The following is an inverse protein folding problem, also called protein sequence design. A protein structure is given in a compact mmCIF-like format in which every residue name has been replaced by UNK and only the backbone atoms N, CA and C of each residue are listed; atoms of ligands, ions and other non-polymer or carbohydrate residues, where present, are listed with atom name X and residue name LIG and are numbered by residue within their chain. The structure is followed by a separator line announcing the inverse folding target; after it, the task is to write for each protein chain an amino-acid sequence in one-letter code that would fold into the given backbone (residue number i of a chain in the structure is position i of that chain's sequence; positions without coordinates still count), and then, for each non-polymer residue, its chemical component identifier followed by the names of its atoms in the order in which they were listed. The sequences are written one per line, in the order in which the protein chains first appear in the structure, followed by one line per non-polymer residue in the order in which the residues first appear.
data_IF_021924951703
#
_entry.id   IF_021924951703
#
_cell.length_a   1.000
_cell.length_b   1.000
_cell.length_c   1.000
_cell.angle_alpha   90.00
_cell.angle_beta   90.00
_cell.angle_gamma   90.00
#
_symmetry.space_group_name_H-M   'P 1'
#
loop_
_entity.id
_entity.type
_entity.pdbx_description
1 polymer ?
#
# COMPACT_ATOMS: atom_id res chain seq x y z
N UNK A 1 4.66 -16.44 -24.06
CA UNK A 1 4.61 -14.85 -24.10
C UNK A 1 4.35 -14.49 -23.38
N UNK A 2 5.17 -14.05 -22.47
CA UNK A 2 5.58 -12.96 -21.20
C UNK A 2 4.21 -11.73 -21.13
N UNK A 3 3.53 -12.52 -20.29
CA UNK A 3 2.36 -10.84 -19.87
C UNK A 3 3.17 -9.43 -18.84
N UNK A 4 4.73 -10.51 -18.87
CA UNK A 4 5.49 -9.11 -17.90
C UNK A 4 5.43 -7.86 -18.20
N UNK A 5 5.20 -7.05 -19.13
CA UNK A 5 5.25 -5.81 -19.97
C UNK A 5 4.20 -4.85 -18.79
N UNK A 6 2.88 -5.69 -18.84
CA UNK A 6 1.55 -4.81 -18.48
C UNK A 6 1.56 -4.53 -16.85
N UNK A 7 2.94 -5.25 -15.78
CA UNK A 7 2.85 -5.32 -14.92
C UNK A 7 3.53 -4.05 -14.43
N UNK A 8 4.73 -3.42 -14.86
CA UNK A 8 5.80 -2.21 -14.57
C UNK A 8 4.79 -0.93 -14.64
N UNK A 9 3.65 -0.68 -14.22
CA UNK A 9 3.16 0.20 -13.64
C UNK A 9 2.85 1.15 -12.15
N UNK A 10 2.53 2.22 -11.85
CA UNK A 10 1.99 2.72 -10.08
C UNK A 10 0.71 2.32 -10.69
N UNK A 11 -0.02 1.97 -9.57
CA UNK A 11 -1.65 2.17 -9.82
C UNK A 11 -1.82 3.55 -9.08
N UNK A 12 -1.23 3.94 -7.70
CA UNK A 12 -2.06 5.22 -7.29
C UNK A 12 -0.56 5.74 -6.72
N UNK A 13 -0.73 7.50 -6.03
CA UNK A 13 0.57 8.28 -5.75
C UNK A 13 0.61 8.31 -4.17
N UNK A 14 1.34 8.74 -3.56
CA UNK A 14 1.50 9.56 -2.28
C UNK A 14 2.29 10.61 -2.48
N UNK A 15 1.92 12.27 -1.67
CA UNK A 15 2.51 12.96 -1.48
C UNK A 15 3.26 13.27 -0.28
N UNK A 16 4.40 13.40 -0.08
CA UNK A 16 5.48 13.24 0.78
C UNK A 16 4.87 14.54 1.62
N UNK A 17 4.95 14.52 3.02
CA UNK A 17 4.53 15.80 3.80
C UNK A 17 5.36 16.55 3.65
N UNK A 18 6.95 15.96 3.88
CA UNK A 18 7.98 16.37 4.37
C UNK A 18 8.52 17.79 3.08
N UNK A 19 8.34 17.37 1.92
CA UNK A 19 8.70 18.23 0.35
C UNK A 19 7.60 18.36 -0.47
N UNK A 20 6.98 17.67 -0.55
CA UNK A 20 5.66 17.36 -1.54
C UNK A 20 6.08 16.30 -2.70
N UNK A 21 7.24 15.85 -2.41
CA UNK A 21 7.45 14.24 -3.60
C UNK A 21 6.48 13.53 -3.80
N UNK A 22 6.02 13.54 -5.14
CA UNK A 22 5.53 12.33 -5.54
C UNK A 22 5.94 10.90 -5.59
N UNK A 23 5.04 10.32 -4.78
CA UNK A 23 5.56 8.59 -4.29
C UNK A 23 4.91 7.80 -4.67
N UNK A 24 5.67 7.00 -5.50
CA UNK A 24 5.36 6.02 -7.33
C UNK A 24 5.55 4.77 -6.86
N UNK A 25 5.04 3.37 -5.52
CA UNK A 25 5.43 2.39 -5.70
C UNK A 25 5.58 1.71 -7.36
N UNK A 26 6.20 0.60 -7.24
CA UNK A 26 5.99 -0.05 -8.29
C UNK A 26 6.23 -1.53 -8.15
N UNK A 27 5.30 -2.25 -8.31
CA UNK A 27 5.51 -3.36 -7.85
C UNK A 27 6.25 -4.19 -6.73
N UNK A 28 6.18 -3.78 -5.74
CA UNK A 28 6.58 -3.59 -4.82
C UNK A 28 8.47 -3.80 -4.30
N UNK A 29 8.97 -3.76 -5.29
CA UNK A 29 10.61 -3.77 -6.26
C UNK A 29 11.49 -2.42 -6.00
N UNK A 30 10.13 -1.30 -6.52
CA UNK A 30 11.10 0.00 -7.04
C UNK A 30 9.92 0.98 -6.15
N UNK A 31 10.62 2.28 -5.95
CA UNK A 31 9.55 3.68 -5.24
C UNK A 31 10.03 5.13 -6.51
N UNK A 32 9.66 5.28 -7.44
CA UNK A 32 9.75 6.25 -7.68
C UNK A 32 9.71 7.74 -6.67
N UNK A 33 10.52 8.43 -6.98
CA UNK A 33 10.32 9.33 -6.50
C UNK A 33 10.59 10.76 -7.23
N UNK A 34 8.83 11.56 -6.90
CA UNK A 34 9.34 12.73 -8.43
C UNK A 34 9.01 13.73 -7.60
N UNK A 35 10.07 15.14 -8.17
CA UNK A 35 10.05 16.24 -7.99
C UNK A 35 9.16 16.73 -8.43
N UNK A 36 7.82 17.42 -8.02
CA UNK A 36 6.49 18.11 -9.01
C UNK A 36 6.95 19.08 -9.61
N UNK A 37 8.11 20.15 -9.42
CA UNK A 37 8.52 21.10 -9.52
C UNK A 37 9.00 21.29 -11.42
N UNK A 38 9.54 20.28 -11.38
CA UNK A 38 10.43 19.94 -12.51
C UNK A 38 10.12 18.60 -13.11
N UNK A 39 10.08 17.56 -12.80
CA UNK A 39 9.19 16.30 -13.04
C UNK A 39 10.98 15.04 -13.14
N UNK A 40 11.98 15.76 -11.98
CA UNK A 40 12.72 14.47 -12.05
C UNK A 40 12.39 13.37 -10.91
N UNK A 41 13.01 12.33 -11.46
CA UNK A 41 12.68 11.24 -10.87
C UNK A 41 14.36 10.52 -10.44
N UNK A 42 13.62 10.34 -9.18
CA UNK A 42 14.60 9.08 -8.08
C UNK A 42 14.38 7.68 -7.94
N UNK A 43 15.04 6.77 -7.90
CA UNK A 43 14.10 5.09 -7.83
C UNK A 43 14.78 5.14 -6.77
N UNK A 44 14.35 4.13 -5.51
CA UNK A 44 14.74 3.53 -4.46
C UNK A 44 14.06 2.03 -4.67
N UNK A 45 14.90 1.01 -3.99
CA UNK A 45 14.67 -0.21 -4.31
C UNK A 45 13.57 -0.50 -2.79
N UNK A 46 12.52 -1.26 -3.31
CA UNK A 46 11.45 -1.80 -2.47
C UNK A 46 12.09 -3.43 -2.27
N UNK A 47 11.15 -3.98 -1.77
CA UNK A 47 11.29 -5.54 -1.24
C UNK A 47 9.97 -6.46 -1.26
N UNK A 48 8.79 -5.72 -0.99
CA UNK A 48 7.93 -6.50 -0.93
C UNK A 48 7.43 -7.61 -2.01
N UNK A 49 7.83 -7.29 -3.12
CA UNK A 49 7.94 -8.06 -4.12
C UNK A 49 6.43 -8.64 -5.20
N UNK A 50 5.28 -7.45 -4.81
CA UNK A 50 3.87 -7.51 -5.12
C UNK A 50 3.32 -6.80 -5.75
N UNK A 51 2.00 -7.04 -6.50
CA UNK A 51 1.41 -6.28 -7.43
C UNK A 51 1.19 -5.36 -6.31
N UNK A 52 0.53 -3.88 -6.90
CA UNK A 52 0.04 -3.07 -6.13
C UNK A 52 -0.71 -2.28 -6.25
N UNK A 53 -1.41 -1.68 -4.94
CA UNK A 53 -2.22 -1.03 -5.24
C UNK A 53 -2.70 0.32 -4.11
N UNK A 54 -3.40 0.50 -3.48
CA UNK A 54 -3.46 1.48 -2.66
C UNK A 54 -2.14 1.75 -1.89
N UNK A 55 -1.94 3.30 -1.18
CA UNK A 55 -0.68 3.89 -0.90
C UNK A 55 -1.30 4.46 -0.21
N UNK A 56 -0.92 5.18 1.09
CA UNK A 56 -1.06 6.17 1.81
C UNK A 56 0.14 6.68 2.67
N UNK A 57 0.62 8.15 3.13
CA UNK A 57 1.94 8.21 3.90
C UNK A 57 1.39 8.76 4.73
N UNK A 58 2.20 8.69 6.01
CA UNK A 58 2.08 9.14 7.57
C UNK A 58 2.71 10.44 7.33
N UNK A 59 2.20 11.34 8.38
CA UNK A 59 2.91 12.82 8.91
C UNK A 59 4.35 12.38 8.70
N UNK A 60 4.88 11.45 9.62
CA UNK A 60 6.11 11.20 9.72
C UNK A 60 6.88 10.40 8.72
N UNK A 61 6.21 10.69 7.27
CA UNK A 61 6.92 9.79 6.08
C UNK A 61 6.74 8.77 6.08
N UNK A 62 6.26 7.73 6.64
CA UNK A 62 6.26 6.41 6.84
C UNK A 62 5.19 5.91 5.66
N UNK A 63 5.40 5.10 4.65
CA UNK A 63 4.94 4.48 3.52
C UNK A 63 3.90 3.80 3.61
N UNK A 64 2.77 3.55 3.12
CA UNK A 64 2.08 1.98 3.44
C UNK A 64 1.58 1.78 2.43
N UNK A 65 1.71 0.75 1.80
CA UNK A 65 1.30 0.13 0.67
C UNK A 65 0.35 -1.10 0.30
N UNK A 66 -0.82 -1.08 -0.16
CA UNK A 66 -1.48 -2.42 -0.51
C UNK A 66 -0.32 -3.38 -1.46
N UNK A 67 -0.10 -4.62 -1.35
CA UNK A 67 -0.13 -5.22 -2.29
C UNK A 67 -1.15 -6.69 -2.55
N UNK A 68 -1.52 -6.81 -3.66
CA UNK A 68 -2.68 -7.53 -4.05
C UNK A 68 -2.48 -9.13 -4.21
N UNK A 69 -0.89 -9.47 -4.28
CA UNK A 69 -0.53 -10.77 -4.50
C UNK A 69 1.00 -10.74 -5.64
N UNK A 70 0.93 -11.92 -5.26
CA UNK A 70 2.81 -11.90 -6.37
C UNK A 70 2.74 -11.91 -7.50
N UNK A 71 3.55 -11.18 -8.24
CA UNK A 71 4.14 -11.16 -9.69
C UNK A 71 4.39 -12.22 -9.72
N UNK A 72 4.99 -13.03 -9.68
CA UNK A 72 5.38 -14.75 -9.91
C UNK A 72 4.70 -15.19 -8.52
N UNK A 73 3.46 -16.03 -9.33
CA UNK A 73 3.23 -16.94 -7.87
C UNK A 73 3.31 -18.12 -7.43
N UNK A 74 4.30 -18.37 -8.01
CA UNK A 74 5.26 -19.72 -8.07
C UNK A 74 6.84 -19.53 -6.89
N UNK A 75 7.40 -18.06 -6.44
CA UNK A 75 8.18 -17.75 -6.11
C UNK A 75 8.08 -16.58 -4.87
N UNK A 76 6.98 -15.98 -5.16
CA UNK A 76 7.19 -14.40 -4.43
C UNK A 76 5.96 -14.47 -3.16
N UNK A 77 5.91 -13.66 -2.40
CA UNK A 77 4.53 -13.48 -1.46
C UNK A 77 3.84 -13.08 -1.72
N UNK A 78 2.62 -13.23 -0.86
CA UNK A 78 1.09 -13.38 -1.12
C UNK A 78 0.50 -12.03 -0.85
N UNK A 79 -0.46 -11.58 -0.62
CA UNK A 79 -0.88 -10.08 -0.63
C UNK A 79 -0.69 -9.67 0.78
N UNK A 80 -0.47 -8.22 0.66
CA UNK A 80 0.20 -7.46 2.22
C UNK A 80 -0.12 -6.50 1.87
N UNK A 81 0.80 -6.00 3.41
CA UNK A 81 0.71 -4.43 3.26
C UNK A 81 2.03 -4.11 3.85
N UNK A 82 2.84 -3.15 2.50
CA UNK A 82 4.17 -3.16 3.01
C UNK A 82 3.98 -1.71 3.71
N UNK A 83 5.03 -1.62 5.09
CA UNK A 83 5.22 -0.76 5.52
C UNK A 83 6.81 0.09 5.25
N UNK A 84 6.94 0.91 4.75
CA UNK A 84 8.14 1.67 4.86
C UNK A 84 8.37 2.48 5.39
N UNK A 85 9.75 3.12 6.52
CA UNK A 85 9.75 3.87 6.83
C UNK A 85 11.01 5.27 5.89
N UNK A 86 11.16 6.32 6.20
CA UNK A 86 11.78 7.40 5.21
C UNK A 86 13.48 6.89 4.94
N UNK A 87 14.14 6.29 5.88
CA UNK A 87 15.19 5.49 5.45
C UNK A 87 15.04 4.38 4.74
N UNK A 88 13.99 3.60 4.04
CA UNK A 88 14.05 2.89 3.15
C UNK A 88 13.90 1.60 4.44
N UNK A 89 14.06 1.10 5.46
CA UNK A 89 13.64 -0.11 6.13
C UNK A 89 12.15 -0.72 6.06
N UNK A 90 12.10 -1.40 5.45
CA UNK A 90 10.48 -2.07 4.98
C UNK A 90 10.40 -3.72 6.03
N UNK A 91 8.85 -3.39 6.23
CA UNK A 91 8.38 -4.29 6.85
C UNK A 91 7.51 -4.89 6.43
N UNK A 92 7.15 -6.05 5.96
CA UNK A 92 5.76 -6.22 5.16
C UNK A 92 4.87 -7.44 5.97
N UNK A 93 4.11 -6.98 6.06
CA UNK A 93 2.88 -8.00 6.86
C UNK A 93 2.28 -8.75 6.19
N UNK A 94 1.72 -9.86 5.77
CA UNK A 94 1.13 -10.61 4.85
C UNK A 94 -0.63 -10.29 5.48
N UNK A 95 -1.50 -10.00 3.92
CA UNK A 95 -2.77 -10.22 4.72
C UNK A 95 -3.60 -11.55 3.77
N UNK A 96 -4.65 -11.48 4.48
CA UNK A 96 -5.54 -12.68 3.91
C UNK A 96 -5.97 -12.21 2.77
N UNK A 97 -5.76 -12.38 1.23
CA UNK A 97 -6.52 -12.18 0.16
C UNK A 97 -6.58 -10.89 -0.48
N UNK A 98 -6.34 -10.42 -1.75
CA UNK A 98 -6.00 -9.10 -2.31
C UNK A 98 -7.10 -8.62 -1.81
N UNK A 99 -6.47 -6.98 -1.52
CA UNK A 99 -7.49 -5.33 -0.81
C UNK A 99 -7.15 -4.33 -1.88
N UNK A 100 -7.78 -3.17 -2.13
CA UNK A 100 -8.02 -1.91 -2.83
C UNK A 100 -6.46 -1.11 -2.09
N UNK A 101 -7.59 -1.00 -1.30
CA UNK A 101 -6.73 0.56 -0.33
C UNK A 101 -6.49 0.83 0.92
N UNK A 102 -5.51 1.59 1.15
CA UNK A 102 -5.34 1.90 2.90
C UNK A 102 -5.44 3.11 3.39
N UNK A 103 -5.74 3.15 4.82
CA UNK A 103 -5.61 3.95 5.46
C UNK A 103 -5.39 3.83 6.68
N UNK A 104 -4.70 5.16 7.27
CA UNK A 104 -3.77 5.12 8.72
C UNK A 104 -4.99 5.78 9.54
N UNK A 105 -5.21 5.64 11.23
CA UNK A 105 -5.80 6.32 12.11
C UNK A 105 -4.75 7.13 12.51
N UNK A 106 -5.24 8.27 12.87
CA UNK A 106 -4.45 9.67 13.44
C UNK A 106 -3.81 9.19 14.34
N UNK A 107 -3.82 7.99 15.27
CA UNK A 107 -3.29 7.88 16.03
C UNK A 107 -1.71 7.34 15.40
N UNK A 108 -1.78 6.80 14.48
CA UNK A 108 -0.49 6.14 13.62
C UNK A 108 -0.50 4.43 14.12
N UNK A 109 -1.47 3.77 14.74
CA UNK A 109 -1.00 2.77 15.34
C UNK A 109 -1.94 1.88 14.47
N UNK A 110 -3.15 2.01 13.62
CA UNK A 110 -4.14 0.88 13.27
C UNK A 110 -4.16 1.20 11.68
N UNK A 111 -3.54 0.19 10.72
CA UNK A 111 -4.08 0.29 9.26
C UNK A 111 -5.15 0.08 9.14
N UNK A 112 -6.15 0.48 8.24
CA UNK A 112 -7.59 -0.06 7.72
C UNK A 112 -7.30 -0.39 6.09
N UNK A 113 -7.44 -1.49 5.76
CA UNK A 113 -6.88 -2.15 4.15
C UNK A 113 -8.86 -2.66 3.65
N UNK A 114 -9.06 -1.71 2.77
CA UNK A 114 -10.50 -2.49 2.54
C UNK A 114 -10.41 -3.35 1.12
N UNK A 115 -11.49 -4.53 1.41
CA UNK A 115 -10.87 -5.61 0.39
C UNK A 115 -11.57 -5.40 -0.97
N UNK A 116 -12.48 -4.40 -1.19
CA UNK A 116 -12.08 -3.54 -2.90
C UNK A 116 -12.35 -4.56 -3.74
N UNK A 117 -11.88 -4.43 -4.64
CA UNK A 117 -11.90 -4.95 -5.85
C UNK A 117 -11.07 -5.11 -6.90
N UNK A 118 -10.08 -5.76 -6.75
CA UNK A 118 -8.91 -6.02 -7.40
C UNK A 118 -9.19 -7.16 -8.72
N UNK A 119 -8.22 -7.29 -9.56
CA UNK A 119 -8.40 -8.54 -10.72
C UNK A 119 -8.62 -10.12 -10.34
N UNK A 120 -7.95 -10.16 -8.93
CA UNK A 120 -8.00 -11.49 -8.91
C UNK A 120 -9.47 -11.90 -7.62
N UNK A 121 -10.38 -10.73 -7.76
CA UNK A 121 -11.73 -10.49 -6.83
C UNK A 121 -11.72 -9.48 -6.02
N UNK A 122 -12.81 -9.74 -4.99
CA UNK A 122 -12.93 -8.99 -4.27
C UNK A 122 -13.67 -9.68 -2.85
N UNK A 123 -13.92 -8.79 -2.19
CA UNK A 123 -14.57 -9.40 -0.81
C UNK A 123 -15.20 -8.30 -0.17
N UNK A 124 -16.04 -8.38 0.47
CA UNK A 124 -16.80 -7.74 2.05
C UNK A 124 -15.95 -7.73 3.21
N UNK A 125 -15.84 -6.08 3.10
CA UNK A 125 -14.94 -6.08 4.48
C UNK A 125 -14.21 -4.90 4.42
N UNK A 126 -12.96 -4.91 5.52
CA UNK A 126 -11.75 -4.44 5.87
C UNK A 126 -10.93 -5.02 6.73
N UNK A 127 -9.69 -5.38 6.61
CA UNK A 127 -8.71 -5.94 7.23
C UNK A 127 -8.20 -4.46 8.35
N UNK A 128 -8.09 -4.94 9.79
CA UNK A 128 -7.91 -3.82 10.57
C UNK A 128 -6.40 -4.34 11.09
N UNK A 129 -5.58 -3.91 10.85
CA UNK A 129 -3.60 -4.09 11.40
C UNK A 129 -3.15 -2.99 12.23
N UNK A 130 -3.01 -4.04 13.33
CA UNK A 130 -2.17 -3.40 14.40
C UNK A 130 -0.65 -3.51 13.56
N UNK A 131 -0.49 -1.67 13.78
CA UNK A 131 0.85 -1.73 13.40
C UNK A 131 2.01 -1.84 14.89
N UNK A 132 1.52 -2.22 15.63
CA UNK A 132 3.16 -2.28 16.63
C UNK A 132 3.06 -4.12 16.12
N UNK A 133 2.34 -4.83 16.33
CA UNK A 133 2.35 -6.29 16.64
C UNK A 133 2.15 -6.67 15.24
N UNK A 134 1.47 -6.38 14.27
CA UNK A 134 1.24 -6.80 13.15
C UNK A 134 0.19 -7.61 12.65
N UNK A 135 -0.62 -8.06 13.88
CA UNK A 135 -2.04 -8.47 13.85
C UNK A 135 -2.72 -7.78 13.21
N UNK A 136 -3.66 -8.96 12.05
CA UNK A 136 -4.60 -8.56 11.18
C UNK A 136 -5.89 -9.26 11.63
N UNK A 137 -6.80 -8.18 12.03
CA UNK A 137 -8.42 -8.97 11.82
C UNK A 137 -9.47 -8.53 11.04
N UNK A 138 -10.11 -9.14 10.37
CA UNK A 138 -11.52 -9.10 9.52
C UNK A 138 -12.40 -8.39 10.39
N UNK A 139 -13.34 -6.88 9.79
CA UNK A 139 -14.31 -6.62 9.95
C UNK A 139 -15.43 -6.70 8.82
N UNK A 140 -16.56 -7.18 8.90
CA UNK A 140 -17.23 -7.24 7.90
C UNK A 140 -17.48 -5.55 7.48
N UNK A 141 -18.15 -5.20 6.70
CA UNK A 141 -18.35 -3.99 5.88
C UNK A 141 -18.74 -3.73 4.67
N UNK A 142 -19.84 -3.40 4.59
CA UNK A 142 -20.70 -3.30 3.83
C UNK A 142 -20.88 -4.00 2.16
N UNK A 143 -20.85 -4.02 1.35
CA UNK A 143 -20.10 -4.46 -0.13
C UNK A 143 -19.50 -4.04 -0.74
N UNK A 144 -18.07 -4.23 -1.33
CA UNK A 144 -16.93 -4.44 -1.90
C UNK A 144 -16.22 -2.70 -1.14
N UNK A 145 -16.02 -2.47 -0.42
CA UNK A 145 -15.57 -1.14 0.39
C UNK A 145 -14.55 -0.97 -0.67
N UNK A 146 -14.38 0.27 -1.45
CA UNK A 146 -13.01 0.53 -2.11
C UNK A 146 -11.76 1.62 -1.74
N UNK A 147 -12.57 2.56 -1.29
CA UNK A 147 -11.66 3.78 -0.41
C UNK A 147 -12.50 3.79 0.63
N UNK A 148 -11.26 4.15 1.75
CA UNK A 148 -11.61 4.74 3.05
C UNK A 148 -10.35 5.74 3.40
N UNK A 149 -11.03 6.39 4.06
CA UNK A 149 -10.42 8.09 4.69
C UNK A 149 -10.50 7.94 6.12
N UNK A 150 -9.42 8.45 7.32
CA UNK A 150 -9.28 8.71 8.69
C UNK A 150 -9.58 9.98 8.60
N UNK A 151 -10.33 10.21 9.57
CA UNK A 151 -10.92 11.77 9.49
C UNK A 151 -10.15 12.05 11.15
N UNK A 152 -9.67 13.55 11.02
CA UNK A 152 -9.03 13.45 12.36
C UNK A 152 -10.78 13.82 13.21
N UNK A 153 -9.84 13.39 14.42
CA UNK A 153 -10.93 13.78 15.87
C UNK A 153 -11.18 15.49 16.04
N UNK A 154 -11.95 15.42 15.50
CA UNK A 154 -12.76 16.95 16.01
C UNK A 154 -11.85 17.18 17.49
N UNK A 155 -11.49 18.78 17.66
CA UNK A 155 -11.07 18.70 19.03
C UNK A 155 -12.58 19.26 20.00
#
# INVERSE_FOLDING_TARGET
MSTAGSWRKPHYLAVRPSDGALILPFEGTRLAVVDPVDGRTTVEPMTARTHQHGVTIGNDGTLYVVGTGPVDPGTEAGPSLTIRRPDGHEWVIPLQGPHENVTIAPDGRTAYVTGGYTRDGYWDGISVVDLGSGSVARLPVGHRPLGAVALPHGA
#
